data_IF_678032916800
#
_entry.id   IF_678032916800
#
_cell.length_a   1.000
_cell.length_b   1.000
_cell.length_c   1.000
_cell.angle_alpha   90.00
_cell.angle_beta   90.00
_cell.angle_gamma   90.00
#
_symmetry.space_group_name_H-M   'P 1'
#
loop_
_entity.id
_entity.type
_entity.pdbx_description
1 polymer ?
#
# COMPACT_ATOMS: atom_id res chain seq x y z
N UNK A 1 -8.75 -4.58 -5.99
CA UNK A 1 -7.74 -4.02 -7.26
C UNK A 1 -7.82 -5.29 -8.04
N UNK A 2 -7.20 -4.72 -9.10
CA UNK A 2 -6.77 -6.00 -10.16
C UNK A 2 -5.41 -5.44 -10.05
N UNK A 3 -4.33 -6.36 -10.83
CA UNK A 3 -2.66 -5.82 -10.83
C UNK A 3 -2.97 -4.87 -11.81
N UNK A 4 -3.71 -4.76 -12.73
CA UNK A 4 -3.35 -3.83 -14.05
C UNK A 4 -3.73 -2.54 -13.69
N UNK A 5 -4.90 -2.24 -12.30
CA UNK A 5 -5.77 -1.27 -11.55
C UNK A 5 -4.17 -0.94 -10.51
N UNK A 6 -3.32 -1.45 -9.88
CA UNK A 6 -2.03 -1.64 -9.20
C UNK A 6 -0.86 -0.68 -10.13
N UNK A 7 -1.13 -1.37 -11.29
CA UNK A 7 0.31 -0.34 -12.02
C UNK A 7 -0.44 0.82 -12.74
N UNK A 8 -1.28 1.06 -12.73
CA UNK A 8 -1.89 2.62 -13.38
C UNK A 8 -2.39 3.48 -12.18
N UNK A 9 -2.49 2.80 -10.66
CA UNK A 9 -2.30 3.42 -9.32
C UNK A 9 -1.20 4.06 -8.78
N UNK A 10 -0.07 3.34 -8.50
CA UNK A 10 1.25 3.04 -8.40
C UNK A 10 2.56 3.35 -9.02
N UNK A 11 2.11 3.26 -10.39
CA UNK A 11 3.28 3.42 -11.52
C UNK A 11 3.80 1.97 -11.48
N UNK A 12 3.93 1.73 -13.25
CA UNK A 12 4.74 0.54 -13.50
C UNK A 12 6.33 0.62 -12.53
N UNK A 13 6.93 1.91 -12.44
CA UNK A 13 8.10 1.37 -12.03
C UNK A 13 8.27 1.36 -10.57
N UNK A 14 7.02 1.81 -9.60
CA UNK A 14 6.83 1.69 -8.36
C UNK A 14 7.25 0.18 -8.01
N UNK A 15 6.45 -0.07 -8.95
CA UNK A 15 6.04 -1.93 -8.93
C UNK A 15 7.02 -2.52 -9.08
N UNK A 16 7.69 -2.10 -9.60
CA UNK A 16 9.01 -2.98 -10.54
C UNK A 16 10.06 -2.75 -9.36
N UNK A 17 10.58 -1.46 -8.74
CA UNK A 17 11.01 -0.73 -7.71
C UNK A 17 10.71 -1.86 -6.26
N UNK A 18 9.66 -2.10 -5.83
CA UNK A 18 9.56 -2.90 -4.60
C UNK A 18 9.47 -4.16 -5.17
N UNK A 19 9.14 -4.99 -6.18
CA UNK A 19 9.74 -6.27 -6.77
C UNK A 19 10.97 -6.42 -6.57
N UNK A 20 11.69 -6.10 -7.33
CA UNK A 20 13.20 -6.03 -7.06
C UNK A 20 13.81 -6.01 -5.75
N UNK A 21 13.35 -5.27 -4.53
CA UNK A 21 13.58 -4.75 -3.66
C UNK A 21 13.17 -6.05 -2.43
N UNK A 22 12.28 -6.61 -2.76
CA UNK A 22 11.30 -7.96 -2.50
C UNK A 22 11.93 -9.32 -3.28
N UNK A 23 12.65 -9.44 -4.10
CA UNK A 23 13.52 -10.49 -4.77
C UNK A 23 12.21 -11.47 -5.41
N UNK A 24 11.36 -10.81 -6.13
CA UNK A 24 10.06 -11.11 -6.47
C UNK A 24 9.34 -10.60 -7.72
N UNK A 25 9.24 -11.64 -8.77
CA UNK A 25 8.53 -10.78 -9.80
C UNK A 25 7.53 -9.23 -9.83
N UNK A 26 7.65 -8.71 -10.85
CA UNK A 26 7.15 -7.78 -10.76
C UNK A 26 4.97 -8.18 -10.76
N UNK A 27 4.59 -9.20 -11.07
CA UNK A 27 3.11 -9.54 -11.34
C UNK A 27 3.02 -9.83 -10.53
N UNK A 28 3.84 -10.51 -9.48
CA UNK A 28 3.47 -11.23 -7.98
C UNK A 28 3.54 -10.14 -6.87
N UNK A 29 4.48 -9.05 -7.27
CA UNK A 29 4.60 -7.76 -6.32
C UNK A 29 2.87 -6.74 -6.96
N UNK A 30 2.49 -6.96 -8.07
CA UNK A 30 1.41 -6.38 -7.94
C UNK A 30 0.43 -6.96 -7.08
N UNK A 31 0.18 -8.45 -7.94
CA UNK A 31 -0.75 -9.11 -7.23
C UNK A 31 -1.06 -9.21 -5.77
N UNK A 32 0.34 -9.43 -5.30
CA UNK A 32 -0.05 -9.27 -3.57
C UNK A 32 -0.38 -8.22 -3.54
N UNK A 33 0.10 -6.76 -3.86
CA UNK A 33 -0.49 -5.24 -3.63
C UNK A 33 -2.01 -5.13 -3.77
N UNK A 34 -2.23 -5.86 -4.64
CA UNK A 34 -4.08 -6.04 -5.08
C UNK A 34 -4.59 -6.13 -4.13
N UNK A 35 -4.21 -7.56 -3.28
CA UNK A 35 -4.95 -8.00 -2.17
C UNK A 35 -4.80 -6.99 -0.88
N UNK A 36 -3.85 -6.46 -0.85
CA UNK A 36 -2.99 -5.65 0.64
C UNK A 36 -3.74 -4.13 0.48
N UNK A 37 -3.26 -3.51 -0.97
CA UNK A 37 -3.56 -2.31 -0.49
C UNK A 37 -5.07 -1.36 -0.32
N UNK A 38 -6.20 -2.46 -0.70
CA UNK A 38 -7.83 -1.59 -0.30
C UNK A 38 -7.56 -2.17 1.34
N UNK A 39 -7.03 -3.00 2.00
CA UNK A 39 -7.37 -3.40 3.20
C UNK A 39 -6.71 -2.16 3.85
N UNK A 40 -5.46 -1.59 3.34
CA UNK A 40 -4.35 -0.53 4.12
C UNK A 40 -5.18 0.87 4.11
N UNK A 41 -5.65 1.13 2.51
CA UNK A 41 -6.80 2.13 1.96
C UNK A 41 -8.01 2.39 2.84
N UNK A 42 -8.36 1.49 3.24
CA UNK A 42 -9.75 1.04 4.22
C UNK A 42 -9.05 1.62 5.67
N UNK A 43 -8.33 0.86 6.41
CA UNK A 43 -8.01 1.49 7.38
C UNK A 43 -7.39 2.76 7.43
N UNK A 44 -6.85 3.49 6.54
CA UNK A 44 -6.29 4.21 6.57
C UNK A 44 -7.74 5.74 6.16
N UNK A 45 -8.55 5.33 5.79
CA UNK A 45 -9.47 6.29 5.22
C UNK A 45 -10.91 5.97 5.75
N UNK A 46 -11.35 5.59 7.02
CA UNK A 46 -12.61 4.98 7.61
C UNK A 46 -13.52 6.30 7.39
N UNK A 47 -14.74 5.35 6.85
CA UNK A 47 -15.89 6.52 6.33
C UNK A 47 -15.60 7.03 5.30
N UNK A 48 -14.76 6.57 4.27
CA UNK A 48 -14.28 7.13 2.89
C UNK A 48 -13.92 8.40 2.78
N UNK A 49 -13.70 9.20 4.26
CA UNK A 49 -12.56 10.19 3.99
C UNK A 49 -11.07 9.65 4.29
N UNK A 50 -9.98 10.48 3.31
CA UNK A 50 -9.12 10.80 3.40
C UNK A 50 -8.68 11.69 4.42
N UNK A 51 -8.02 11.33 5.95
CA UNK A 51 -7.41 12.05 7.11
C UNK A 51 -6.31 13.16 6.56
N UNK A 52 -6.97 14.38 6.50
CA UNK A 52 -5.87 15.50 6.49
C UNK A 52 -4.41 15.04 6.77
N UNK A 53 -3.64 15.29 6.07
CA UNK A 53 -2.07 15.00 6.26
C UNK A 53 -1.49 14.14 6.02
N UNK A 54 -0.04 14.06 6.02
CA UNK A 54 0.35 12.88 5.22
C UNK A 54 0.07 11.80 5.93
N UNK A 55 -0.34 10.42 5.19
CA UNK A 55 -1.51 9.37 4.78
C UNK A 55 -0.10 8.35 5.68
N UNK A 56 1.43 8.20 5.08
CA UNK A 56 2.50 7.47 5.76
C UNK A 56 2.89 7.79 6.78
N UNK A 57 3.11 9.04 7.17
CA UNK A 57 3.17 9.65 8.86
C UNK A 57 2.08 8.99 9.94
N UNK A 58 1.19 8.89 9.21
CA UNK A 58 -0.18 8.15 10.44
C UNK A 58 -0.08 7.12 10.26
N UNK A 59 -0.10 6.61 9.23
CA UNK A 59 0.24 4.88 9.16
C UNK A 59 1.32 4.32 10.13
N UNK A 60 2.92 4.76 9.85
CA UNK A 60 3.57 5.11 10.77
C UNK A 60 3.81 5.13 12.50
N UNK A 61 3.01 6.09 12.60
CA UNK A 61 2.03 6.22 13.68
C UNK A 61 1.47 4.97 14.61
N UNK A 62 0.49 4.76 13.91
CA UNK A 62 0.01 3.66 14.12
C UNK A 62 0.13 2.29 14.16
N UNK A 63 1.74 1.84 13.40
CA UNK A 63 2.73 1.41 13.65
C UNK A 63 3.03 1.28 14.79
N UNK A 64 3.80 1.72 14.93
CA UNK A 64 4.31 2.49 16.60
C UNK A 64 3.65 2.46 17.93
N UNK A 65 2.09 2.45 17.71
CA UNK A 65 1.47 2.27 18.65
C UNK A 65 0.80 1.00 19.19
N UNK A 66 0.97 -0.05 17.95
CA UNK A 66 0.85 -1.24 18.04
C UNK A 66 1.44 -2.16 18.70
N UNK A 67 3.06 -2.17 17.88
CA UNK A 67 3.84 -2.68 18.63
C UNK A 67 4.94 -2.08 20.16
N UNK A 68 4.49 -1.08 20.04
CA UNK A 68 5.41 -0.34 21.45
C UNK A 68 4.14 -0.25 22.64
N UNK A 69 2.98 -0.33 22.38
CA UNK A 69 1.81 0.29 22.96
C UNK A 69 1.74 -1.29 24.22
#
# INVERSE_FOLDING_TARGET
>A
MSADQIHQVLGSDTVKELAAKAGIDPTQAASGLSELLPQLVDKLTPGGQIPEGDLLSQGLGRLKGELFG
#
